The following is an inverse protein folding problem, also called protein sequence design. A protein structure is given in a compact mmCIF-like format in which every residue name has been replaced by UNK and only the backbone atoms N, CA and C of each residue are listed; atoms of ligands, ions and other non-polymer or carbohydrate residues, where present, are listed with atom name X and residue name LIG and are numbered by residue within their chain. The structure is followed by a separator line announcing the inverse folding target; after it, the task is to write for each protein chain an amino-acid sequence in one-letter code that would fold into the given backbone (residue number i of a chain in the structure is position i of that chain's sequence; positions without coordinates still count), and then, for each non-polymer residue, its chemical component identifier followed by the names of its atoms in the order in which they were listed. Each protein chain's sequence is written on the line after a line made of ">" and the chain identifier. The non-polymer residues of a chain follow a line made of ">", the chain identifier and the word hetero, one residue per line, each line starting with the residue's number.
data_IF_819358356111
#
_entry.id   IF_819358356111
#
_cell.length_a   1.000
_cell.length_b   1.000
_cell.length_c   1.000
_cell.angle_alpha   90.00
_cell.angle_beta   90.00
_cell.angle_gamma   90.00
#
_symmetry.space_group_name_H-M   'P 1'
#
loop_
_entity.id
_entity.type
_entity.pdbx_description
1 polymer ?
#
# COMPACT_ATOMS: atom_id res chain seq x y z
N UNK A 1 60.33 -16.94 -16.92
CA UNK A 1 60.38 -16.87 -15.40
C UNK A 1 60.00 -15.60 -14.24
N UNK A 2 59.31 -14.74 -15.03
CA UNK A 2 59.49 -13.03 -14.34
C UNK A 2 57.97 -13.01 -14.42
N UNK A 3 57.63 -13.71 -15.41
CA UNK A 3 55.71 -13.74 -15.76
C UNK A 3 55.06 -14.79 -14.94
N UNK A 4 55.45 -15.75 -14.91
CA UNK A 4 54.79 -16.62 -14.34
C UNK A 4 55.00 -16.37 -12.18
N UNK A 5 55.72 -15.76 -11.79
CA UNK A 5 56.07 -15.01 -10.39
C UNK A 5 55.08 -14.35 -10.14
N UNK A 6 54.93 -13.31 -11.31
CA UNK A 6 53.63 -12.04 -10.95
C UNK A 6 52.11 -12.71 -11.21
N UNK A 7 52.32 -14.24 -11.73
CA UNK A 7 50.62 -14.78 -11.86
C UNK A 7 50.44 -15.10 -10.84
N UNK A 8 51.79 -15.76 -10.12
CA UNK A 8 51.62 -16.63 -8.67
C UNK A 8 51.20 -15.67 -7.86
N UNK A 9 51.57 -14.49 -7.82
CA UNK A 9 51.30 -13.52 -6.34
C UNK A 9 49.50 -13.02 -6.79
N UNK A 10 49.91 -12.85 -8.06
CA UNK A 10 48.30 -12.09 -8.00
C UNK A 10 47.13 -13.49 -7.97
N UNK A 11 47.62 -14.99 -7.96
CA UNK A 11 46.83 -15.99 -8.03
C UNK A 11 46.28 -16.16 -5.78
N UNK A 12 47.62 -15.56 -5.25
CA UNK A 12 47.77 -15.70 -3.89
C UNK A 12 47.29 -14.45 -3.49
N UNK A 13 47.00 -13.05 -4.24
CA UNK A 13 46.32 -12.12 -3.42
C UNK A 13 44.97 -12.56 -3.82
N UNK A 14 44.33 -12.58 -4.89
CA UNK A 14 43.17 -13.48 -5.53
C UNK A 14 42.47 -14.61 -4.11
N UNK A 15 43.10 -15.28 -3.72
CA UNK A 15 42.90 -16.47 -2.89
C UNK A 15 42.71 -15.99 -1.38
N UNK A 16 43.68 -14.96 -0.95
CA UNK A 16 43.46 -13.79 0.36
C UNK A 16 42.37 -13.30 0.55
N UNK A 17 41.58 -12.52 -1.13
CA UNK A 17 40.18 -12.00 -1.30
C UNK A 17 39.03 -12.99 -0.92
N UNK A 18 39.39 -13.64 -1.66
CA UNK A 18 38.78 -15.12 -1.46
C UNK A 18 38.29 -15.78 -0.36
N UNK A 19 39.04 -15.87 0.85
CA UNK A 19 39.47 -16.46 1.95
C UNK A 19 38.69 -15.66 2.51
N UNK A 20 39.06 -13.89 2.59
CA UNK A 20 38.41 -13.02 3.61
C UNK A 20 36.74 -12.44 3.51
N UNK A 21 36.33 -13.35 2.32
CA UNK A 21 34.94 -13.00 1.92
C UNK A 21 34.18 -14.40 2.30
N UNK A 22 34.76 -15.29 2.57
CA UNK A 22 34.12 -16.51 3.13
C UNK A 22 33.18 -16.19 4.91
N UNK A 23 34.16 -15.50 5.73
CA UNK A 23 33.18 -14.91 6.88
C UNK A 23 32.53 -13.95 6.87
N UNK A 24 32.74 -12.89 6.07
CA UNK A 24 31.67 -12.05 5.32
C UNK A 24 30.50 -12.37 4.87
N UNK A 25 30.95 -13.51 4.08
CA UNK A 25 29.33 -14.48 3.64
C UNK A 25 28.12 -15.15 4.68
N UNK A 26 29.26 -15.57 5.54
CA UNK A 26 28.53 -16.35 6.69
C UNK A 26 27.76 -14.80 7.48
N UNK A 27 28.54 -13.93 7.80
CA UNK A 27 27.47 -12.60 8.74
C UNK A 27 26.60 -12.41 7.62
N UNK A 28 26.59 -12.35 6.67
CA UNK A 28 25.36 -11.87 5.65
C UNK A 28 24.63 -13.17 5.85
N UNK A 29 25.09 -14.12 5.93
CA UNK A 29 23.79 -15.52 5.94
C UNK A 29 23.02 -15.18 6.75
N UNK A 30 23.66 -14.70 7.73
CA UNK A 30 23.13 -14.88 9.53
C UNK A 30 21.98 -13.31 9.54
N UNK A 31 22.82 -12.50 8.75
CA UNK A 31 21.65 -10.85 8.58
C UNK A 31 20.12 -11.49 8.00
N UNK A 32 20.80 -12.07 7.16
CA UNK A 32 19.30 -12.29 6.07
C UNK A 32 18.43 -13.38 7.03
N UNK A 33 18.91 -14.52 7.54
CA UNK A 33 18.17 -14.81 8.47
C UNK A 33 17.13 -14.04 9.38
N UNK A 34 17.89 -13.36 10.24
CA UNK A 34 17.40 -12.75 10.96
C UNK A 34 16.62 -11.66 10.64
N UNK A 35 16.85 -11.22 9.38
CA UNK A 35 15.84 -10.07 8.44
C UNK A 35 14.39 -11.44 8.24
N UNK A 36 14.40 -12.46 7.95
CA UNK A 36 13.12 -12.82 7.60
C UNK A 36 12.70 -13.43 8.93
N UNK A 37 13.26 -13.76 9.70
CA UNK A 37 12.21 -13.44 10.88
C UNK A 37 11.84 -12.87 11.59
N UNK A 38 11.95 -11.09 11.30
CA UNK A 38 11.43 -9.92 11.19
C UNK A 38 10.19 -10.15 10.53
N UNK A 39 10.28 -10.40 9.59
CA UNK A 39 9.36 -10.09 8.52
C UNK A 39 8.17 -11.48 8.70
N UNK A 40 9.06 -12.35 9.13
CA UNK A 40 7.96 -13.31 10.00
C UNK A 40 6.67 -12.46 10.99
N UNK A 41 7.75 -12.54 11.73
CA UNK A 41 6.86 -11.60 13.10
C UNK A 41 5.83 -10.67 12.49
N UNK A 42 6.51 -9.88 11.76
CA UNK A 42 5.49 -8.46 10.80
C UNK A 42 3.91 -9.56 10.11
N UNK A 43 4.13 -10.50 9.31
CA UNK A 43 3.23 -11.34 8.75
C UNK A 43 2.77 -11.66 9.79
N UNK A 44 3.09 -12.49 11.26
CA UNK A 44 1.94 -12.62 12.26
C UNK A 44 1.28 -12.21 13.35
N UNK A 45 1.60 -10.74 13.11
CA UNK A 45 1.45 -9.63 13.87
C UNK A 45 -0.31 -9.18 12.61
N UNK A 46 0.28 -8.68 11.40
CA UNK A 46 -0.69 -8.37 10.51
C UNK A 46 -1.87 -9.85 10.26
N UNK A 47 -1.74 -11.17 10.78
CA UNK A 47 -2.31 -11.96 10.88
C UNK A 47 -3.65 -12.00 11.53
N UNK A 48 -2.69 -11.56 13.09
CA UNK A 48 -3.62 -11.70 14.52
C UNK A 48 -4.50 -10.42 14.36
N UNK A 49 -4.05 -9.09 14.21
CA UNK A 49 -4.99 -7.80 14.08
C UNK A 49 -5.63 -7.46 12.72
N UNK A 50 -4.49 -7.20 12.03
CA UNK A 50 -4.62 -6.21 10.75
C UNK A 50 -3.75 -5.91 9.83
N UNK A 51 -3.16 -6.06 8.96
CA UNK A 51 -2.06 -5.51 8.08
C UNK A 51 -1.80 -4.03 7.80
N UNK A 52 -1.29 -4.06 6.70
CA UNK A 52 -1.12 -2.44 6.18
C UNK A 52 -2.65 -2.04 6.01
N UNK A 53 -3.07 -0.95 6.44
CA UNK A 53 -4.41 -0.01 5.73
C UNK A 53 -4.39 0.46 4.66
N UNK A 54 -5.35 0.43 4.00
CA UNK A 54 -5.69 1.50 2.72
C UNK A 54 -7.47 1.96 2.48
N UNK A 55 -7.94 2.88 2.64
CA UNK A 55 -8.87 3.23 2.19
C UNK A 55 -9.30 3.67 0.97
N UNK A 56 -10.64 3.64 0.71
CA UNK A 56 -11.05 3.70 -1.01
C UNK A 56 -12.49 3.94 -0.72
N UNK A 57 -12.47 5.39 -1.14
CA UNK A 57 -14.15 5.69 -1.11
C UNK A 57 -14.23 6.84 0.19
N UNK A 58 -15.65 7.38 0.61
CA UNK A 58 -16.95 6.57 -0.06
C UNK A 58 -17.06 6.61 -1.39
N UNK A 59 -17.89 5.54 -2.24
CA UNK A 59 -18.08 5.42 -3.59
C UNK A 59 -20.09 5.41 -2.98
N UNK A 60 -20.55 6.54 -4.08
CA UNK A 60 -21.85 5.68 -4.58
C UNK A 60 -22.29 4.45 -5.61
N UNK A 61 -22.85 3.74 -5.27
CA UNK A 61 -23.32 2.18 -6.28
C UNK A 61 -24.44 2.18 -6.50
N UNK A 62 -24.94 1.77 -7.78
CA UNK A 62 -25.81 1.44 -8.48
C UNK A 62 -26.01 0.44 -9.18
N UNK A 63 -26.31 -0.85 -8.50
CA UNK A 63 -26.08 -2.31 -9.30
C UNK A 63 -27.03 -2.03 -10.49
N UNK A 64 -26.47 -3.10 -11.10
CA UNK A 64 -27.93 -3.35 -12.36
C UNK A 64 -27.76 -4.83 -12.78
N UNK A 65 -29.25 -5.56 -13.60
CA UNK A 65 -28.85 -6.46 -14.11
C UNK A 65 -29.71 -6.43 -15.89
N UNK A 66 -29.04 -6.91 -16.57
CA UNK A 66 -29.32 -6.58 -17.51
C UNK A 66 -29.78 -8.02 -18.38
N UNK A 67 -30.58 -7.59 -19.11
CA UNK A 67 -31.26 -9.17 -19.88
C UNK A 67 -31.51 -8.84 -20.91
N UNK A 68 -30.68 -10.06 -21.64
CA UNK A 68 -30.57 -10.01 -23.20
C UNK A 68 -31.30 -11.48 -24.36
N UNK A 69 -32.00 -11.32 -24.72
CA UNK A 69 -32.17 -12.56 -25.85
C UNK A 69 -30.90 -12.76 -27.01
N UNK A 70 -30.20 -13.41 -26.42
CA UNK A 70 -28.93 -13.51 -27.66
C UNK A 70 -29.01 -14.85 -28.82
N UNK A 71 -29.14 -15.36 -29.79
CA UNK A 71 -28.67 -16.11 -31.02
C UNK A 71 -27.63 -16.94 -30.41
N UNK A 72 -27.50 -18.25 -30.00
CA UNK A 72 -26.84 -19.00 -29.52
C UNK A 72 -26.67 -20.05 -30.95
N UNK A 73 -25.74 -20.45 -31.37
CA UNK A 73 -26.05 -21.51 -32.25
C UNK A 73 -25.25 -22.71 -31.77
N UNK A 74 -25.62 -23.96 -31.40
CA UNK A 74 -25.06 -24.64 -30.88
C UNK A 74 -24.27 -26.01 -31.82
N UNK A 75 -23.58 -27.14 -31.24
CA UNK A 75 -22.75 -27.21 -31.93
C UNK A 75 -23.27 -28.62 -33.61
N UNK A 76 -24.57 -28.58 -33.23
CA UNK A 76 -25.32 -29.12 -34.55
C UNK A 76 -25.59 -27.99 -35.44
N UNK A 77 -25.22 -26.71 -35.63
CA UNK A 77 -25.62 -25.70 -35.88
C UNK A 77 -26.97 -25.01 -36.31
N UNK A 78 -27.83 -25.83 -35.13
CA UNK A 78 -28.96 -24.57 -34.86
C UNK A 78 -29.16 -23.67 -33.90
N UNK A 79 -30.00 -22.54 -34.55
CA UNK A 79 -29.93 -21.29 -33.69
C UNK A 79 -31.19 -21.48 -32.68
N UNK A 80 -30.45 -21.25 -31.16
CA UNK A 80 -31.34 -21.12 -30.27
C UNK A 80 -31.18 -19.73 -29.81
N UNK A 81 -32.36 -19.57 -29.12
CA UNK A 81 -32.72 -18.21 -28.41
C UNK A 81 -32.25 -18.35 -26.95
N UNK A 82 -31.18 -17.87 -26.50
CA UNK A 82 -30.83 -18.18 -24.58
C UNK A 82 -31.04 -16.90 -24.24
N UNK A 83 -31.71 -16.64 -22.93
CA UNK A 83 -31.26 -15.41 -22.01
C UNK A 83 -30.22 -15.35 -21.17
N UNK A 84 -29.06 -14.38 -21.94
CA UNK A 84 -28.30 -14.12 -21.64
C UNK A 84 -28.43 -12.76 -19.75
N UNK A 85 -28.16 -13.38 -19.14
CA UNK A 85 -28.04 -12.17 -17.98
C UNK A 85 -26.30 -11.24 -17.79
N UNK A 86 -26.55 -10.16 -17.64
CA UNK A 86 -24.89 -9.56 -17.39
C UNK A 86 -25.74 -8.82 -15.95
N UNK A 87 -24.59 -8.89 -15.28
CA UNK A 87 -24.63 -7.77 -14.28
C UNK A 87 -23.28 -6.93 -14.08
N UNK A 88 -24.10 -6.29 -13.40
CA UNK A 88 -22.65 -4.74 -13.37
C UNK A 88 -23.15 -3.67 -12.44
N UNK A 89 -22.38 -2.44 -12.27
CA UNK A 89 -22.34 -1.33 -11.46
C UNK A 89 -22.01 0.11 -11.90
N UNK A 90 -22.60 0.65 -11.46
CA UNK A 90 -22.74 1.95 -12.30
C UNK A 90 -21.87 2.60 -10.81
N UNK A 91 -20.81 3.57 -10.39
CA UNK A 91 -19.99 4.22 -9.39
C UNK A 91 -20.09 6.10 -9.73
N UNK A 92 -20.53 6.51 -8.84
CA UNK A 92 -20.28 7.49 -8.60
C UNK A 92 -19.24 8.11 -7.36
N UNK A 93 -18.19 8.93 -7.45
CA UNK A 93 -17.26 9.18 -6.71
C UNK A 93 -17.69 10.35 -6.39
N UNK A 94 -16.92 10.92 -5.11
CA UNK A 94 -17.72 12.41 -4.41
C UNK A 94 -17.11 13.52 -5.23
N UNK A 95 -17.65 14.79 -5.16
CA UNK A 95 -17.03 16.15 -5.37
C UNK A 95 -16.29 15.94 -4.72
N UNK A 96 -16.19 16.28 -3.59
CA UNK A 96 -15.65 16.44 -2.14
C UNK A 96 -15.23 15.43 -1.32
N UNK A 97 -14.03 14.64 -1.23
CA UNK A 97 -13.51 14.16 0.20
C UNK A 97 -12.49 14.85 1.14
N UNK A 98 -13.03 14.74 2.22
CA UNK A 98 -12.31 14.94 3.31
C UNK A 98 -11.90 13.95 4.31
N UNK A 99 -10.58 13.44 4.43
CA UNK A 99 -10.44 12.42 5.36
C UNK A 99 -9.17 13.25 6.15
N UNK A 100 -9.52 13.09 7.63
CA UNK A 100 -8.80 13.58 8.57
C UNK A 100 -8.59 12.53 9.90
N UNK A 101 -7.52 12.81 10.59
CA UNK A 101 -7.78 11.64 11.71
C UNK A 101 -5.89 11.28 12.21
N UNK A 102 -6.35 11.32 13.72
CA UNK A 102 -4.91 10.84 14.48
C UNK A 102 -4.45 9.04 14.29
N UNK A 103 -3.21 8.77 13.78
CA UNK A 103 -2.76 7.45 14.45
C UNK A 103 -2.30 7.78 15.60
N UNK A 104 -3.40 6.80 16.29
CA UNK A 104 -2.31 6.45 17.93
C UNK A 104 -1.41 5.45 17.39
N UNK A 105 -0.08 5.56 17.69
CA UNK A 105 1.23 4.55 17.57
C UNK A 105 1.21 3.50 18.51
N UNK A 106 1.52 2.28 18.61
CA UNK A 106 1.82 0.98 19.67
C UNK A 106 3.04 0.67 19.00
N UNK A 107 3.51 -0.42 20.09
CA UNK A 107 4.18 -1.64 18.74
C UNK A 107 3.42 -3.22 20.13
N UNK A 108 3.88 -4.13 19.04
CA UNK A 108 3.05 -5.21 19.39
C UNK A 108 4.87 -6.20 19.63
N UNK A 109 5.67 -7.19 20.95
CA UNK A 109 6.58 -7.40 20.57
C UNK A 109 6.05 -9.26 19.98
N UNK A 110 6.66 -9.89 19.23
CA UNK A 110 6.40 -11.02 18.77
C UNK A 110 8.40 -11.94 18.94
N UNK A 111 8.26 -12.81 19.94
CA UNK A 111 9.56 -13.02 20.07
C UNK A 111 10.89 -12.23 20.50
N UNK A 112 11.56 -11.73 19.71
CA UNK A 112 12.69 -10.50 19.86
C UNK A 112 12.20 -9.13 19.19
N UNK A 113 11.73 -9.66 18.36
CA UNK A 113 10.62 -8.13 17.36
C UNK A 113 9.68 -7.50 17.74
N UNK A 114 10.15 -6.04 18.43
CA UNK A 114 8.94 -5.05 18.06
C UNK A 114 8.29 -4.82 16.57
N UNK A 115 7.34 -4.84 16.87
CA UNK A 115 6.17 -4.63 15.60
C UNK A 115 5.75 -3.39 15.37
N UNK A 116 5.69 -1.84 14.83
CA UNK A 116 4.99 -0.98 14.86
C UNK A 116 3.45 -0.96 14.28
N UNK A 117 2.59 -0.87 15.24
CA UNK A 117 1.48 -0.95 14.93
C UNK A 117 0.40 0.35 15.11
N UNK A 118 -0.75 0.72 14.81
CA UNK A 118 -1.68 1.98 15.13
C UNK A 118 -2.77 1.15 15.20
N UNK A 119 -3.60 2.38 16.20
CA UNK A 119 -4.97 2.97 16.01
C UNK A 119 -5.39 4.11 15.59
N UNK A 120 -5.70 3.73 14.32
CA UNK A 120 -6.09 5.00 13.14
C UNK A 120 -7.90 5.83 13.70
N UNK A 121 -7.91 6.48 14.68
CA UNK A 121 -9.21 7.47 14.97
C UNK A 121 -9.46 8.41 13.63
N UNK A 122 -10.54 8.24 12.86
CA UNK A 122 -10.97 8.62 11.70
C UNK A 122 -11.67 9.50 11.26
N UNK A 123 -12.14 10.18 10.69
CA UNK A 123 -13.18 10.66 10.32
C UNK A 123 -13.23 10.92 8.48
N UNK A 124 -14.31 10.73 7.69
CA UNK A 124 -14.58 10.96 6.27
C UNK A 124 -15.81 11.34 6.35
N UNK A 125 -15.55 12.82 5.34
CA UNK A 125 -16.60 12.89 4.92
C UNK A 125 -16.33 13.50 3.44
N UNK A 126 -17.99 13.32 2.81
CA UNK A 126 -17.86 12.98 1.21
C UNK A 126 -18.98 13.71 0.61
N UNK A 127 -18.72 14.63 -0.55
CA UNK A 127 -20.17 15.09 -0.88
C UNK A 127 -20.34 14.56 -2.40
N UNK A 128 -21.38 14.55 -2.74
CA UNK A 128 -21.69 13.68 -3.88
C UNK A 128 -22.55 15.11 -4.66
N UNK A 129 -22.61 15.34 -5.70
CA UNK A 129 -23.30 15.65 -6.55
C UNK A 129 -24.77 14.92 -7.22
N UNK A 130 -25.53 15.79 -7.58
CA UNK A 130 -26.50 15.12 -8.41
C UNK A 130 -26.33 14.66 -9.58
N UNK A 131 -26.77 13.54 -10.23
CA UNK A 131 -25.81 13.05 -11.17
C UNK A 131 -27.35 11.95 -11.56
N UNK A 132 -26.84 12.05 -12.98
CA UNK A 132 -28.00 11.03 -13.86
C UNK A 132 -27.04 9.56 -14.57
N UNK A 133 -27.78 8.41 -13.73
CA UNK A 133 -27.18 7.09 -14.12
C UNK A 133 -27.44 6.87 -15.58
N UNK A 134 -26.89 6.24 -16.63
CA UNK A 134 -27.53 5.55 -17.99
C UNK A 134 -28.84 4.49 -17.75
N UNK A 135 -29.69 4.77 -18.24
CA UNK A 135 -31.23 3.90 -18.21
C UNK A 135 -31.01 3.01 -19.51
N UNK A 136 -31.03 1.91 -19.65
CA UNK A 136 -31.02 1.01 -20.34
C UNK A 136 -31.96 -0.01 -20.59
N UNK A 137 -33.12 0.27 -21.89
CA UNK A 137 -33.75 -0.76 -22.19
C UNK A 137 -33.13 -2.41 -21.67
N UNK A 138 -34.31 -3.55 -21.39
CA UNK A 138 -33.52 -4.69 -20.67
C UNK A 138 -32.83 -4.65 -19.21
N UNK A 139 -32.45 -3.45 -18.61
CA UNK A 139 -31.51 -3.18 -17.68
C UNK A 139 -32.48 -3.27 -16.93
N UNK A 140 -32.18 -3.61 -15.26
CA UNK A 140 -33.32 -3.50 -13.98
C UNK A 140 -31.96 -2.82 -13.16
N UNK A 141 -31.95 -1.95 -12.15
CA UNK A 141 -31.33 -1.52 -11.40
C UNK A 141 -32.40 -1.84 -10.20
N UNK A 142 -31.07 -1.92 -8.95
CA UNK A 142 -31.38 -2.31 -7.69
C UNK A 142 -30.73 -1.09 -6.85
N UNK A 143 -31.19 -1.24 -5.73
CA UNK A 143 -31.47 -0.38 -4.56
C UNK A 143 -29.55 0.43 -4.49
N UNK A 144 -29.44 2.27 -4.66
CA UNK A 144 -28.00 2.53 -4.52
C UNK A 144 -27.84 2.07 -3.15
N UNK A 145 -26.94 1.95 -2.89
CA UNK A 145 -25.88 2.39 -1.25
C UNK A 145 -24.45 3.25 -1.31
N UNK A 146 -24.09 3.57 -0.28
CA UNK A 146 -22.79 3.83 -0.27
C UNK A 146 -21.39 2.70 -0.14
N UNK A 147 -20.91 2.19 -0.60
CA UNK A 147 -19.67 1.98 -0.27
C UNK A 147 -17.75 2.19 0.07
N UNK A 148 -17.03 1.74 0.86
CA UNK A 148 -16.11 2.23 1.56
C UNK A 148 -15.32 1.19 1.43
N UNK A 149 -14.19 0.93 0.62
CA UNK A 149 -12.94 0.34 0.93
C UNK A 149 -12.27 0.05 2.00
N UNK A 150 -11.92 -1.52 2.94
CA UNK A 150 -10.74 -1.10 3.57
C UNK A 150 -9.76 -2.31 3.43
N UNK A 151 -8.89 -2.14 3.04
CA UNK A 151 -7.74 -3.73 2.57
C UNK A 151 -7.92 -4.98 3.97
N UNK A 152 -8.08 -4.70 5.23
CA UNK A 152 -8.21 -5.46 6.36
C UNK A 152 -9.69 -5.06 7.01
N UNK A 153 -10.87 -5.62 7.07
CA UNK A 153 -11.90 -5.24 8.09
C UNK A 153 -11.60 -5.86 9.00
N UNK A 154 -11.07 -6.92 9.26
CA UNK A 154 -10.45 -7.17 10.59
C UNK A 154 -10.16 -6.20 11.97
N UNK A 155 -9.34 -5.30 10.67
CA UNK A 155 -9.01 -3.66 11.87
C UNK A 155 -10.21 -3.09 11.82
N UNK A 156 -11.33 -3.05 12.07
CA UNK A 156 -12.15 -2.09 12.09
C UNK A 156 -12.64 -2.50 13.86
N UNK A 157 -12.38 -1.76 14.72
CA UNK A 157 -12.51 -1.82 16.46
C UNK A 157 -14.49 -0.80 16.36
N UNK A 158 -14.61 -1.74 16.73
CA UNK A 158 -16.09 -1.53 17.29
C UNK A 158 -17.42 -1.05 16.56
N UNK A 159 -17.89 -0.38 16.32
CA UNK A 159 -19.22 -0.30 15.26
C UNK A 159 -19.03 1.26 14.33
N UNK A 160 -18.62 1.41 13.08
CA UNK A 160 -18.52 2.82 12.59
C UNK A 160 -19.81 3.44 12.80
N UNK A 161 -19.74 4.82 12.79
CA UNK A 161 -20.66 5.23 12.74
C UNK A 161 -20.69 6.03 11.13
N UNK A 162 -22.08 6.09 9.85
CA UNK A 162 -21.93 6.45 9.14
C UNK A 162 -23.21 6.86 9.30
N UNK A 163 -23.38 8.39 8.54
CA UNK A 163 -24.62 9.22 8.59
C UNK A 163 -24.35 9.55 6.83
N UNK A 164 -25.73 9.65 6.03
CA UNK A 164 -26.11 10.16 5.13
C UNK A 164 -26.98 11.30 5.32
N UNK A 165 -26.98 12.46 4.58
CA UNK A 165 -27.66 14.07 4.92
C UNK A 165 -28.08 13.74 6.52
N UNK A 166 -26.78 13.90 7.26
CA UNK A 166 -27.40 13.75 8.63
C UNK A 166 -28.09 12.67 9.22
N UNK A 167 -28.93 11.39 8.69
CA UNK A 167 -29.29 10.77 8.80
C UNK A 167 -28.36 9.02 9.50
N UNK A 168 -28.52 8.82 10.41
CA UNK A 168 -27.45 7.45 10.45
C UNK A 168 -28.32 6.21 10.02
N UNK A 169 -26.77 5.58 9.56
CA UNK A 169 -27.77 4.71 8.62
C UNK A 169 -26.54 3.20 8.78
N UNK A 170 -27.50 2.15 8.95
CA UNK A 170 -26.92 0.70 9.31
C UNK A 170 -25.90 0.33 8.37
N UNK A 171 -24.41 0.00 8.93
CA UNK A 171 -23.23 -0.31 7.91
C UNK A 171 -23.82 -1.86 7.76
N UNK A 172 -23.16 -2.47 6.79
CA UNK A 172 -23.09 -3.86 6.66
C UNK A 172 -21.84 -4.35 5.89
N UNK A 173 -21.36 -5.75 6.34
CA UNK A 173 -19.69 -6.33 5.96
C UNK A 173 -20.19 -6.03 4.30
N UNK A 174 -18.57 -6.08 3.89
CA UNK A 174 -18.67 -6.37 1.95
C UNK A 174 -18.86 -4.98 1.51
N UNK A 175 -18.82 -5.06 0.38
CA UNK A 175 -18.66 -3.61 -0.24
C UNK A 175 -19.97 -3.94 -1.77
N UNK A 176 -20.59 -4.43 -1.67
CA UNK A 176 -22.00 -5.11 -2.71
C UNK A 176 -21.37 -5.60 -3.58
N UNK A 177 -21.90 -5.35 -4.91
CA UNK A 177 -21.50 -5.61 -6.26
C UNK A 177 -20.14 -4.39 -6.59
N UNK A 178 -19.57 -3.55 -5.94
CA UNK A 178 -18.60 -2.74 -6.36
C UNK A 178 -16.97 -3.98 -6.05
N UNK A 179 -17.24 -4.35 -6.30
CA UNK A 179 -15.41 -5.44 -6.41
C UNK A 179 -13.78 -5.01 -6.25
N UNK A 180 -14.11 -4.05 -7.21
CA UNK A 180 -13.29 -3.32 -7.23
C UNK A 180 -12.56 -2.10 -6.18
N UNK A 181 -13.62 -2.21 -4.95
CA UNK A 181 -13.05 -1.69 -3.65
C UNK A 181 -12.35 -3.08 -3.13
N UNK A 182 -12.52 -4.08 -3.34
CA UNK A 182 -12.01 -5.32 -2.63
C UNK A 182 -13.05 -5.17 -1.31
N UNK A 183 -12.36 -5.52 -0.29
CA UNK A 183 -13.24 -5.45 1.22
C UNK A 183 -13.81 -4.26 1.47
N UNK A 184 -14.31 -4.02 2.42
CA UNK A 184 -15.06 -3.26 2.84
C UNK A 184 -16.26 -3.15 3.81
N UNK A 185 -16.92 -2.23 3.48
CA UNK A 185 -18.46 -1.89 4.23
C UNK A 185 -19.09 -1.04 3.21
N UNK A 186 -20.72 -1.22 3.39
CA UNK A 186 -21.49 -0.62 2.37
C UNK A 186 -22.72 -0.41 3.23
N UNK A 187 -23.68 0.18 2.66
CA UNK A 187 -24.63 0.91 3.88
C UNK A 187 -25.71 0.93 2.48
N UNK A 188 -27.30 0.71 2.48
CA UNK A 188 -28.26 0.80 1.85
C UNK A 188 -28.74 2.30 1.75
N UNK A 189 -29.02 3.21 1.04
CA UNK A 189 -29.38 4.50 1.90
C UNK A 189 -31.15 4.58 1.21
N UNK A 190 -31.93 4.48 2.17
CA UNK A 190 -33.04 5.09 1.55
C UNK A 190 -33.24 6.38 1.29
N UNK A 191 -34.07 6.80 -0.08
CA UNK A 191 -33.83 8.19 -0.37
C UNK A 191 -32.96 8.52 -1.94
N UNK A 192 -32.48 7.70 -2.32
CA UNK A 192 -31.74 7.15 -3.54
C UNK A 192 -33.01 6.51 -4.12
N UNK A 193 -33.98 7.01 -4.07
CA UNK A 193 -35.25 6.69 -4.76
C UNK A 193 -34.43 6.21 -6.32
N UNK A 194 -34.99 5.36 -6.42
CA UNK A 194 -35.16 5.07 -8.00
C UNK A 194 -36.80 5.56 -7.70
N UNK A 195 -37.58 6.34 -8.25
CA UNK A 195 -38.51 6.84 -8.83
C UNK A 195 -38.62 6.22 -10.36
N UNK A 196 -37.88 5.49 -10.88
CA UNK A 196 -37.65 4.93 -12.47
C UNK A 196 -37.07 6.19 -12.92
N UNK A 197 -36.24 7.07 -12.99
CA UNK A 197 -36.00 8.32 -13.26
C UNK A 197 -34.58 8.08 -13.68
N UNK A 198 -33.57 7.18 -12.97
CA UNK A 198 -32.53 7.30 -13.33
C UNK A 198 -31.38 8.55 -12.58
N UNK A 199 -31.71 9.21 -12.01
CA UNK A 199 -31.46 10.12 -11.17
C UNK A 199 -30.82 9.92 -9.45
N UNK A 200 -29.42 10.19 -9.16
CA UNK A 200 -29.44 10.37 -7.69
C UNK A 200 -29.24 11.81 -7.57
N UNK A 201 -29.78 12.16 -5.98
CA UNK A 201 -29.86 13.25 -5.84
C UNK A 201 -28.19 13.74 -5.16
N UNK A 202 -28.25 15.03 -5.30
CA UNK A 202 -27.27 15.37 -4.02
C UNK A 202 -27.27 14.86 -2.58
N UNK A 203 -26.08 14.27 -2.11
CA UNK A 203 -26.13 14.21 -0.96
C UNK A 203 -24.86 14.05 -0.13
N UNK A 204 -24.53 14.16 1.26
CA UNK A 204 -23.57 14.17 2.01
C UNK A 204 -23.46 12.90 2.81
N UNK A 205 -21.72 12.61 3.15
CA UNK A 205 -21.75 11.34 3.65
C UNK A 205 -20.50 11.60 4.98
N UNK A 206 -21.13 11.40 5.64
CA UNK A 206 -20.09 11.05 7.50
C UNK A 206 -19.80 9.67 7.61
N UNK A 207 -18.54 9.61 7.75
CA UNK A 207 -17.92 8.01 8.53
C UNK A 207 -17.34 8.72 9.44
N UNK A 208 -17.16 7.76 10.60
CA UNK A 208 -16.54 8.05 12.03
C UNK A 208 -15.80 6.64 12.35
N UNK A 209 -15.22 6.12 12.22
CA UNK A 209 -14.59 4.81 12.14
C UNK A 209 -13.20 4.53 12.85
N UNK A 210 -12.77 3.72 13.76
CA UNK A 210 -11.47 2.86 14.59
C UNK A 210 -10.74 2.11 13.74
N UNK A 211 -9.84 1.92 13.37
CA UNK A 211 -9.43 1.65 12.59
C UNK A 211 -7.72 0.94 12.41
N UNK A 212 -7.56 -0.25 13.05
CA UNK A 212 -6.30 -0.57 13.39
C UNK A 212 -5.29 -1.02 12.61
N UNK A 213 -4.19 -1.38 12.48
CA UNK A 213 -3.16 -1.85 11.46
C UNK A 213 -2.07 -2.16 11.58
N UNK A 214 -1.18 -1.84 11.01
CA UNK A 214 0.42 -2.12 11.01
C UNK A 214 1.02 -1.64 9.92
N UNK A 215 2.80 -1.28 10.33
CA UNK A 215 3.28 -0.55 9.19
C UNK A 215 3.07 0.95 8.18
N UNK A 216 1.75 0.83 7.99
CA UNK A 216 1.32 1.85 7.19
C UNK A 216 -0.24 2.01 6.88
N UNK A 217 -0.55 3.36 6.97
CA UNK A 217 -2.24 3.44 6.36
C UNK A 217 -1.94 4.51 5.21
N UNK A 218 -3.08 4.31 4.29
CA UNK A 218 -2.84 4.73 2.89
C UNK A 218 -4.63 5.03 2.59
N UNK A 219 -5.10 5.86 1.62
CA UNK A 219 -5.96 6.61 1.30
C UNK A 219 -5.58 7.21 -0.04
N UNK A 220 -6.62 6.55 -1.10
CA UNK A 220 -6.79 6.86 -2.31
C UNK A 220 -7.87 8.51 -2.49
N UNK A 221 -7.24 9.04 -3.03
CA UNK A 221 -7.78 10.28 -3.59
C UNK A 221 -9.03 10.14 -4.33
N UNK A 222 -10.28 9.93 -4.45
CA UNK A 222 -11.17 9.34 -5.06
C UNK A 222 -12.17 10.93 -5.27
N UNK A 223 -12.05 11.67 -4.78
CA UNK A 223 -13.07 12.43 -4.87
C UNK A 223 -12.23 13.72 -6.16
N UNK A 224 -12.84 14.99 -6.75
CA UNK A 224 -12.80 15.88 -7.25
C UNK A 224 -11.63 16.41 -6.57
N UNK A 225 -12.32 17.16 -5.85
CA UNK A 225 -11.16 17.67 -5.05
C UNK A 225 -11.06 16.70 -3.24
N UNK A 226 -9.65 16.92 -3.08
CA UNK A 226 -9.34 15.59 -2.03
C UNK A 226 -8.33 16.39 -1.06
N UNK A 227 -8.94 16.12 -0.01
CA UNK A 227 -8.37 16.90 1.26
C UNK A 227 -8.10 15.90 2.87
N UNK A 228 -6.42 16.27 2.55
CA UNK A 228 -6.14 14.35 3.70
C UNK A 228 -5.62 14.93 4.90
N UNK A 229 -5.83 14.69 5.80
CA UNK A 229 -4.78 15.48 7.08
C UNK A 229 -4.66 14.13 8.26
N UNK A 230 -3.30 13.87 8.09
CA UNK A 230 -2.97 12.75 9.12
C UNK A 230 -2.38 13.32 9.94
N UNK A 231 -1.99 13.14 11.51
CA UNK A 231 -1.30 13.15 12.89
C UNK A 231 -1.21 12.14 13.23
N UNK A 232 0.24 12.07 14.23
CA UNK A 232 0.60 10.94 14.99
C UNK A 232 1.28 11.77 16.03
N UNK A 233 1.79 11.37 16.70
CA UNK A 233 2.66 10.49 17.96
C UNK A 233 3.81 10.26 17.41
N UNK A 234 3.97 9.54 16.00
CA UNK A 234 5.29 9.09 15.89
C UNK A 234 6.02 9.97 15.66
N UNK A 235 7.72 9.90 15.80
CA UNK A 235 8.62 10.98 15.34
C UNK A 235 9.05 10.61 14.01
N UNK A 236 8.85 9.14 13.13
CA UNK A 236 9.77 8.91 12.28
C UNK A 236 8.81 8.15 10.88
N UNK A 237 8.14 9.13 10.63
CA UNK A 237 7.25 8.73 9.45
C UNK A 237 7.75 9.20 8.15
N UNK A 238 7.35 7.71 7.81
CA UNK A 238 8.01 7.68 6.09
C UNK A 238 6.65 8.12 5.19
N UNK A 239 6.54 9.28 4.02
CA UNK A 239 5.37 9.37 3.12
C UNK A 239 5.93 9.14 2.00
N UNK A 240 5.11 8.13 1.51
CA UNK A 240 4.88 7.55 -0.03
C UNK A 240 3.90 7.36 -0.59
N UNK A 241 3.58 6.74 -1.79
CA UNK A 241 2.42 6.69 -2.70
C UNK A 241 2.90 7.78 -3.88
N UNK A 242 1.86 8.36 -4.49
CA UNK A 242 1.97 9.05 -5.72
C UNK A 242 1.52 10.74 -5.29
N UNK A 243 1.48 10.57 -4.38
CA UNK A 243 1.83 12.33 -3.80
C UNK A 243 1.98 12.57 -2.45
N UNK A 244 3.50 13.52 -2.03
CA UNK A 244 3.95 13.77 -1.05
C UNK A 244 2.82 15.05 -0.25
N UNK A 245 2.94 15.15 0.46
CA UNK A 245 2.18 16.00 1.62
C UNK A 245 2.50 17.18 1.36
N UNK A 246 1.13 18.34 1.10
CA UNK A 246 1.74 19.12 0.64
C UNK A 246 2.40 20.53 1.40
N UNK A 247 1.87 20.27 2.85
CA UNK A 247 2.40 20.32 4.59
C UNK A 247 2.73 19.51 5.48
N UNK A 248 3.64 19.75 5.58
CA UNK A 248 4.30 18.57 6.77
C UNK A 248 4.69 19.45 7.89
N UNK A 249 4.74 18.95 9.19
CA UNK A 249 5.73 19.44 10.45
C UNK A 249 6.11 18.13 10.73
N UNK A 250 7.35 17.92 11.05
CA UNK A 250 7.37 16.69 12.05
C UNK A 250 8.71 17.03 12.83
N UNK A 251 8.19 16.77 14.38
CA UNK A 251 9.45 16.93 14.93
C UNK A 251 9.50 15.35 16.08
N UNK A 252 10.17 15.60 17.19
CA UNK A 252 10.47 14.84 18.42
C UNK A 252 9.24 14.40 19.36
N UNK A 253 8.15 15.18 18.82
CA UNK A 253 6.47 14.72 19.21
C UNK A 253 5.49 13.91 18.34
N UNK A 254 6.00 13.77 16.71
CA UNK A 254 4.98 13.80 16.36
C UNK A 254 5.12 14.10 14.79
N UNK A 255 4.26 14.51 13.79
CA UNK A 255 3.99 14.61 12.78
C UNK A 255 2.42 15.00 12.75
N UNK A 256 2.29 16.11 11.91
CA UNK A 256 1.10 16.39 10.92
C UNK A 256 1.19 16.69 9.84
N UNK A 257 0.51 15.98 8.77
CA UNK A 257 0.82 16.42 7.25
C UNK A 257 -0.91 16.19 6.74
N UNK A 258 -0.77 16.90 5.61
CA UNK A 258 -1.79 17.22 4.53
C UNK A 258 -1.33 17.35 3.43
N UNK A 259 -2.27 17.17 2.48
CA UNK A 259 -2.31 16.47 1.19
C UNK A 259 -3.84 17.26 0.78
N UNK A 260 -3.75 18.10 -0.38
CA UNK A 260 -4.67 18.44 -0.97
C UNK A 260 -4.59 18.05 -2.62
N UNK A 261 -5.30 17.25 -3.22
CA UNK A 261 -5.16 16.27 -5.03
C UNK A 261 -6.19 16.55 -5.23
N UNK A 262 -6.23 17.03 -6.14
CA UNK A 262 -7.42 17.29 -7.57
C UNK A 262 -7.04 16.06 -8.08
N UNK A 263 -8.40 15.79 -8.49
CA UNK A 263 -8.92 14.68 -10.00
C UNK A 263 -8.05 15.25 -11.30
N UNK A 264 -7.50 16.17 -11.62
CA UNK A 264 -7.36 17.12 -12.76
C UNK A 264 -5.37 15.89 -12.39
N UNK A 265 -5.04 16.05 -11.32
CA UNK A 265 -3.80 15.84 -10.96
C UNK A 265 -3.41 13.87 -11.04
N UNK A 266 -4.98 12.88 -10.37
CA UNK A 266 -5.01 12.15 -9.85
C UNK A 266 -5.24 10.90 -11.01
N UNK A 267 -5.00 9.94 -11.09
CA UNK A 267 -5.62 8.76 -12.27
C UNK A 267 -6.86 7.87 -11.87
N UNK A 268 -6.75 7.92 -9.97
CA UNK A 268 -7.44 7.24 -9.33
C UNK A 268 -8.80 6.96 -9.67
N UNK A 269 -9.43 7.75 -10.22
CA UNK A 269 -11.06 7.93 -10.88
C UNK A 269 -11.11 6.82 -12.00
N UNK A 270 -10.35 6.91 -13.12
CA UNK A 270 -9.90 6.12 -14.27
C UNK A 270 -9.74 4.59 -13.71
N UNK A 271 -8.60 4.53 -12.93
CA UNK A 271 -8.40 3.57 -12.30
C UNK A 271 -9.36 2.84 -11.82
N UNK A 272 -10.07 3.06 -10.86
CA UNK A 272 -11.47 2.52 -10.36
C UNK A 272 -12.26 2.66 -11.60
N UNK A 273 -12.66 2.72 -12.36
CA UNK A 273 -13.86 2.77 -13.12
C UNK A 273 -12.63 1.50 -14.46
N UNK A 274 -11.93 1.57 -14.17
CA UNK A 274 -11.12 0.04 -15.02
C UNK A 274 -10.95 -0.79 -14.73
N UNK A 275 -11.21 -0.52 -12.83
CA UNK A 275 -11.05 -1.94 -12.35
C UNK A 275 -8.60 -2.31 -11.87
N UNK A 276 -8.42 -1.13 -12.31
CA UNK A 276 -6.88 -1.21 -12.19
C UNK A 276 -6.35 -0.63 -10.58
N UNK A 277 -5.22 -0.38 -11.36
CA UNK A 277 -4.22 -0.60 -9.69
C UNK A 277 -4.67 0.68 -8.81
N UNK A 278 -5.24 0.63 -7.85
CA UNK A 278 -5.50 2.27 -7.02
C UNK A 278 -4.48 2.19 -6.00
N UNK A 279 -3.83 1.15 -5.71
CA UNK A 279 -2.35 1.53 -4.47
C UNK A 279 -1.58 2.44 -5.21
N UNK A 280 -1.02 2.60 -6.92
CA UNK A 280 -0.37 3.14 -7.51
C UNK A 280 -0.92 4.39 -7.18
N UNK A 281 -2.30 5.18 -7.22
CA UNK A 281 -2.51 6.23 -6.54
C UNK A 281 -2.78 6.69 -5.54
N UNK A 282 -2.79 6.01 -4.46
CA UNK A 282 -2.75 6.50 -2.94
C UNK A 282 -1.63 6.86 -2.33
N UNK A 283 -2.13 8.53 -1.44
CA UNK A 283 -1.40 9.12 -0.26
C UNK A 283 -1.10 8.05 0.68
N UNK A 284 0.55 8.19 1.28
CA UNK A 284 0.38 6.99 2.05
C UNK A 284 1.65 7.67 3.12
N UNK A 285 1.30 6.88 4.59
CA UNK A 285 2.26 7.23 5.36
C UNK A 285 2.69 5.75 6.23
N UNK A 286 4.19 5.60 6.45
CA UNK A 286 4.62 4.39 6.89
C UNK A 286 5.01 5.01 8.48
N UNK A 287 4.78 4.18 9.81
CA UNK A 287 5.37 4.22 10.82
C UNK A 287 6.41 2.83 10.49
N UNK A 288 7.71 4.06 10.11
CA UNK A 288 9.38 3.36 9.75
C UNK A 288 9.89 3.38 11.23
N UNK A 289 10.48 2.13 11.39
CA UNK A 289 11.62 2.67 12.50
C UNK A 289 12.87 2.70 11.98
N UNK A 290 13.56 4.08 11.89
CA UNK A 290 14.79 4.37 11.80
C UNK A 290 15.73 3.85 11.79
N UNK A 291 16.06 3.27 13.29
CA UNK A 291 17.15 2.29 13.90
C UNK A 291 16.75 0.55 13.43
N UNK A 292 16.23 0.62 11.95
CA UNK A 292 16.88 -0.98 11.98
C UNK A 292 17.99 -1.28 11.74
N UNK A 293 18.62 -2.38 12.89
CA UNK A 293 20.14 -2.60 12.97
C UNK A 293 20.64 -3.37 11.70
N UNK A 294 19.25 -4.53 11.44
CA UNK A 294 19.52 -5.47 10.42
C UNK A 294 19.58 -5.07 9.33
N UNK A 295 19.53 -3.94 8.37
CA UNK A 295 19.56 -2.97 7.53
C UNK A 295 20.71 -1.96 7.43
N UNK A 296 21.15 -1.94 8.72
CA UNK A 296 22.36 -1.36 8.96
C UNK A 296 23.32 -2.04 8.64
N UNK A 297 23.37 -3.17 9.34
CA UNK A 297 24.43 -4.47 9.47
C UNK A 297 24.46 -4.89 7.90
N UNK A 298 23.05 -5.15 7.32
CA UNK A 298 23.26 -5.63 5.56
C UNK A 298 24.20 -4.39 4.38
N UNK A 299 23.67 -2.99 4.96
CA UNK A 299 24.46 -2.39 4.60
C UNK A 299 26.23 -2.60 4.50
N UNK A 300 26.37 -2.44 5.82
CA UNK A 300 27.82 -2.61 6.63
C UNK A 300 28.33 -3.44 5.88
N UNK A 301 27.88 -4.98 5.59
CA UNK A 301 28.73 -6.22 5.10
C UNK A 301 28.90 -5.76 3.50
N UNK A 302 27.93 -5.03 2.93
CA UNK A 302 27.70 -4.54 1.37
C UNK A 302 28.91 -3.88 1.69
N UNK A 303 29.28 -2.74 1.76
CA UNK A 303 30.46 -1.57 2.16
C UNK A 303 31.58 -2.92 2.42
N UNK A 304 31.42 -3.67 3.47
CA UNK A 304 32.68 -4.33 3.50
C UNK A 304 33.41 -5.54 2.55
N UNK A 305 32.39 -6.11 1.15
CA UNK A 305 33.32 -6.62 0.27
C UNK A 305 33.92 -5.25 -0.44
N UNK A 306 33.45 -4.02 -0.97
CA UNK A 306 33.98 -3.08 -1.14
C UNK A 306 35.23 -2.80 -0.95
N UNK A 307 35.41 -2.60 0.61
CA UNK A 307 36.70 -2.48 0.96
C UNK A 307 37.42 -3.03 0.88
N UNK A 308 37.54 -4.76 0.96
CA UNK A 308 38.63 -5.42 1.10
C UNK A 308 38.81 -5.01 -0.59
N UNK A 309 37.97 -5.07 -1.58
CA UNK A 309 38.51 -5.05 -2.77
C UNK A 309 39.20 -4.34 -2.76
N UNK A 310 38.84 -2.94 -2.85
CA UNK A 310 39.69 -1.80 -2.81
C UNK A 310 40.93 -1.59 -2.29
N UNK A 311 41.22 -2.24 -0.69
CA UNK A 311 42.29 -2.31 -0.38
C UNK A 311 43.26 -3.11 -0.97
N UNK A 312 42.72 -4.70 -1.35
CA UNK A 312 43.87 -5.42 -1.87
C UNK A 312 44.28 -4.58 -3.85
N UNK A 313 43.35 -4.03 -4.27
CA UNK A 313 43.47 -3.28 -5.53
C UNK A 313 44.90 -1.54 -5.38
N UNK A 314 44.17 -1.10 -4.24
CA UNK A 314 45.44 -0.60 -3.83
C UNK A 314 46.76 -0.82 -3.39
N UNK A 315 47.15 -2.26 -2.37
CA UNK A 315 48.48 -2.83 -2.42
C UNK A 315 48.80 -2.93 -3.66
N UNK A 316 48.33 -3.94 -4.51
CA UNK A 316 48.65 -4.03 -5.81
C UNK A 316 49.53 -2.93 -6.98
N UNK A 317 48.31 -2.24 -6.83
CA UNK A 317 48.94 -0.88 -7.50
C UNK A 317 50.31 -0.28 -7.00
N UNK A 318 50.22 -0.19 -5.59
CA UNK A 318 51.58 0.53 -4.89
C UNK A 318 52.77 -0.16 -5.07
N UNK A 319 52.74 -2.06 -5.32
CA UNK A 319 53.26 -3.08 -5.63
C UNK A 319 53.63 -2.64 -6.95
N UNK A 320 53.05 -2.22 -7.77
CA UNK A 320 53.82 -2.67 -9.11
C UNK A 320 54.13 -1.16 -9.48
N UNK A 321 53.79 0.24 -8.81
CA UNK A 321 54.55 1.35 -8.64
C UNK A 321 55.74 1.35 -8.32
N UNK A 322 56.36 1.15 -7.00
CA UNK A 322 57.16 1.41 -6.49
C UNK A 322 57.91 -0.09 -6.63
N UNK A 323 57.41 -1.11 -7.61
CA UNK A 323 58.53 -2.03 -7.77
C UNK A 323 58.91 -3.16 -6.51
N UNK A 324 58.36 -2.99 -5.23
CA UNK A 324 58.48 -3.55 -4.23
C UNK A 324 58.36 -4.76 -4.27
N UNK A 325 59.02 -5.70 -3.16
CA UNK A 325 58.76 -7.11 -3.14
C UNK A 325 58.10 -7.85 -1.94
N UNK A 326 56.78 -7.31 -1.82
CA UNK A 326 55.74 -7.60 -0.19
C UNK A 326 55.55 -9.07 -0.25
N UNK A 327 56.04 -9.59 0.82
CA UNK A 327 55.74 -10.44 1.48
C UNK A 327 54.29 -11.31 1.59
N UNK A 328 53.49 -12.09 0.82
CA UNK A 328 52.22 -12.92 0.89
C UNK A 328 51.71 -12.40 2.32
N UNK A 329 52.25 -13.02 2.98
CA UNK A 329 51.90 -12.91 4.78
C UNK A 329 51.72 -11.32 5.17
N UNK A 330 52.26 -10.29 4.66
CA UNK A 330 51.91 -8.78 4.85
C UNK A 330 50.51 -8.43 4.79
N UNK A 331 50.20 -8.79 3.30
CA UNK A 331 48.33 -8.72 2.95
C UNK A 331 48.09 -9.65 3.90
N UNK A 332 48.15 -10.45 4.77
CA UNK A 332 47.15 -10.99 5.63
C UNK A 332 46.98 -10.72 7.02
N UNK A 333 48.16 -9.39 7.50
CA UNK A 333 47.99 -8.71 8.40
C UNK A 333 46.94 -7.12 8.28
N UNK A 334 46.43 -7.14 7.50
CA UNK A 334 45.49 -5.87 7.06
C UNK A 334 44.55 -6.12 6.71
#
# INVERSE_FOLDING_TARGET
>A
MKSLKMLLRFAIVGGLILLLLIPLMMIRGVINERSAYRDEAYSRVAESRAGTQRLIGPVRVVPWVERQQVEVVDAQGVKKTEMQTTEGQWLQVPTTLEVNGELLPSQRSVGLFKVPVYSWNGQVKASFAADDYPVKAGRSYGQPYVALGVSDARGLVGTPNLRVDGQQVRLQPGVGAADVLGRGLHAPVAGFADDGGGTLAASSVELELRLDGSRALSVVPLGDDNQIALRSSWPHPSFTGAFLPNERRVDGQGFDARWAVSSLASDAQHQLRKGGDLDAQAVAVSLVDPVDSYTQADRASKYGVLFIVLTFVGFILFELIKALRIHPLQYLMV
#
